data_IF_396774634831
#
_entry.id   IF_396774634831
#
_cell.length_a   1.000
_cell.length_b   1.000
_cell.length_c   1.000
_cell.angle_alpha   90.00
_cell.angle_beta   90.00
_cell.angle_gamma   90.00
#
_symmetry.space_group_name_H-M   'P 1'
#
loop_
_entity.id
_entity.type
_entity.pdbx_description
1 polymer ?
#
# COMPACT_ATOMS: atom_id res chain seq x y z
N UNK A 1 0.25 -2.89 15.83
CA UNK A 1 -0.53 -3.99 16.21
C UNK A 1 -1.98 -4.02 17.35
N UNK A 2 -2.57 -3.10 16.69
CA UNK A 2 -3.98 -3.47 17.85
C UNK A 2 -4.94 -4.62 17.72
N UNK A 3 -5.24 -4.95 16.55
CA UNK A 3 -6.37 -5.93 16.35
C UNK A 3 -5.46 -7.01 16.53
N UNK A 4 -4.28 -7.47 16.09
CA UNK A 4 -3.72 -8.65 16.12
C UNK A 4 -3.69 -9.14 17.79
N UNK A 5 -3.42 -7.73 18.59
CA UNK A 5 -3.67 -7.99 20.22
C UNK A 5 -4.60 -8.81 21.09
N UNK A 6 -5.97 -8.40 20.60
CA UNK A 6 -6.97 -8.12 20.72
C UNK A 6 -7.62 -10.42 19.99
N UNK A 7 -6.97 -10.46 18.90
CA UNK A 7 -7.26 -11.61 18.27
C UNK A 7 -6.64 -12.95 19.29
N UNK A 8 -5.44 -12.14 19.60
CA UNK A 8 -4.83 -13.28 20.82
C UNK A 8 -4.84 -13.37 22.08
N UNK A 9 -6.26 -13.00 21.96
CA UNK A 9 -6.32 -12.42 23.40
C UNK A 9 -8.03 -13.51 23.43
N UNK A 10 -8.31 -14.03 22.38
CA UNK A 10 -9.52 -14.46 21.88
C UNK A 10 -10.55 -14.00 22.17
N UNK A 11 -10.66 -12.43 21.44
CA UNK A 11 -12.02 -11.44 21.81
C UNK A 11 -12.49 -11.87 20.17
N UNK A 12 -12.37 -12.29 18.79
CA UNK A 12 -12.48 -13.01 17.81
C UNK A 12 -11.66 -12.83 16.70
N UNK A 13 -12.32 -12.39 15.91
CA UNK A 13 -11.75 -12.75 14.18
C UNK A 13 -10.80 -11.05 13.75
N UNK A 14 -9.83 -11.21 13.40
CA UNK A 14 -8.85 -10.29 12.85
C UNK A 14 -8.72 -10.08 11.40
N UNK A 15 -9.84 -9.27 10.65
CA UNK A 15 -9.17 -8.62 9.13
C UNK A 15 -8.81 -8.04 8.88
N UNK A 16 -7.51 -8.34 8.14
CA UNK A 16 -5.95 -7.69 7.94
C UNK A 16 -5.80 -7.36 6.93
N UNK A 17 -5.00 -6.93 6.08
CA UNK A 17 -4.20 -6.31 4.39
C UNK A 17 -3.34 -7.70 4.47
N UNK A 18 -3.12 -8.72 3.83
CA UNK A 18 -1.68 -9.58 3.84
C UNK A 18 -0.36 -8.94 4.59
N UNK A 19 -0.22 -7.77 3.77
CA UNK A 19 1.03 -7.34 4.05
C UNK A 19 1.69 -6.98 5.65
N UNK A 20 0.23 -6.99 6.62
CA UNK A 20 -0.20 -6.71 7.85
C UNK A 20 0.46 -8.37 8.54
N UNK A 21 0.60 -9.23 8.16
CA UNK A 21 1.18 -10.64 8.51
C UNK A 21 2.41 -11.15 8.74
N UNK A 22 2.82 -11.64 9.35
CA UNK A 22 4.29 -12.11 9.12
C UNK A 22 4.29 -13.67 10.17
N UNK A 23 4.52 -14.37 9.57
CA UNK A 23 4.24 -15.83 10.34
C UNK A 23 5.63 -16.20 11.37
N UNK A 24 6.86 -15.44 10.89
CA UNK A 24 7.75 -15.59 12.08
C UNK A 24 7.61 -14.62 12.91
N UNK A 25 6.75 -13.82 13.11
CA UNK A 25 6.57 -12.79 14.36
C UNK A 25 4.97 -13.24 14.97
N UNK A 26 4.36 -13.32 14.05
CA UNK A 26 3.00 -13.96 14.79
C UNK A 26 2.35 -15.22 14.89
N UNK A 27 3.37 -15.73 15.44
CA UNK A 27 3.33 -17.43 15.68
C UNK A 27 1.99 -17.93 16.33
N UNK A 28 1.67 -17.15 17.07
CA UNK A 28 0.41 -17.36 17.86
C UNK A 28 -1.61 -17.26 16.99
N UNK A 29 -0.80 -16.54 15.78
CA UNK A 29 -2.24 -16.30 14.63
C UNK A 29 -2.07 -17.49 13.70
N UNK A 30 -3.09 -17.51 13.49
CA UNK A 30 -3.36 -18.47 11.93
C UNK A 30 -4.27 -17.51 10.91
N UNK A 31 -3.53 -17.45 9.91
CA UNK A 31 -4.20 -16.57 8.66
C UNK A 31 -4.74 -17.49 7.47
N UNK A 32 -6.22 -17.42 7.17
CA UNK A 32 -6.72 -17.39 6.15
C UNK A 32 -7.32 -16.52 4.81
N UNK A 33 -6.70 -16.93 3.69
CA UNK A 33 -7.01 -16.06 2.52
C UNK A 33 -8.54 -15.39 2.45
N UNK A 34 -8.97 -14.29 2.21
CA UNK A 34 -10.50 -14.45 1.86
C UNK A 34 -10.41 -12.97 0.99
N UNK A 35 -8.60 -13.29 0.04
CA UNK A 35 -9.01 -12.74 -1.34
C UNK A 35 -10.63 -12.90 -2.33
N UNK A 36 -11.56 -13.86 -2.10
CA UNK A 36 -12.42 -14.29 -2.46
C UNK A 36 -13.34 -13.83 -2.23
N UNK A 37 -13.51 -12.98 -1.18
CA UNK A 37 -14.86 -12.15 -0.51
C UNK A 37 -14.86 -10.75 -0.66
N UNK A 38 -13.42 -10.39 -0.59
CA UNK A 38 -12.91 -8.99 -1.23
C UNK A 38 -12.61 -8.56 -1.76
N UNK A 39 -12.36 -7.08 -2.82
CA UNK A 39 -12.06 -6.61 -4.01
C UNK A 39 -10.50 -6.33 -3.65
N UNK A 40 -9.43 -6.51 -4.64
CA UNK A 40 -8.61 -5.96 -4.26
C UNK A 40 -8.36 -4.28 -4.26
N UNK A 41 -7.49 -3.90 -2.78
CA UNK A 41 -6.85 -2.49 -3.08
C UNK A 41 -6.13 -2.08 -3.23
N UNK A 42 -6.47 -1.30 -4.09
CA UNK A 42 -4.81 0.01 -4.90
C UNK A 42 -4.21 0.78 -4.01
N UNK A 43 -3.00 0.90 -3.70
CA UNK A 43 -2.76 1.56 -2.48
C UNK A 43 -1.53 2.90 -3.65
N UNK A 44 -2.04 3.99 -3.49
CA UNK A 44 -1.82 5.29 -4.10
C UNK A 44 -0.93 6.11 -3.39
N UNK A 45 0.20 6.92 -4.53
CA UNK A 45 0.87 7.98 -3.51
C UNK A 45 0.21 9.22 -4.19
N UNK A 46 0.02 10.28 -3.02
CA UNK A 46 -0.73 11.62 -4.25
C UNK A 46 0.48 12.73 -3.74
N UNK A 47 0.11 13.28 -4.34
CA UNK A 47 0.92 14.38 -5.45
C UNK A 47 0.27 15.81 -4.97
N UNK A 48 1.01 16.76 -4.21
CA UNK A 48 0.58 17.96 -4.76
C UNK A 48 0.73 18.61 -6.40
N UNK A 49 -0.09 19.10 -7.65
CA UNK A 49 -0.34 19.40 -8.58
C UNK A 49 0.95 20.29 -8.78
N UNK A 50 1.53 21.35 -8.19
CA UNK A 50 2.36 22.66 -8.01
C UNK A 50 3.45 22.49 -7.10
N UNK A 51 3.50 21.31 -6.04
CA UNK A 51 4.61 21.06 -5.12
C UNK A 51 5.92 20.60 -6.71
N UNK A 52 7.09 21.56 -5.72
CA UNK A 52 8.66 21.85 -6.17
C UNK A 52 8.95 19.84 -5.60
N UNK A 53 8.81 19.42 -6.31
CA UNK A 53 9.60 17.70 -6.02
C UNK A 53 10.88 18.10 -6.05
N UNK A 54 11.63 18.01 -5.12
CA UNK A 54 13.89 17.56 -5.45
C UNK A 54 13.85 16.45 -5.59
N UNK A 55 14.69 16.08 -5.82
CA UNK A 55 15.44 15.04 -6.97
C UNK A 55 15.38 13.64 -5.89
N UNK A 56 15.18 13.54 -4.72
CA UNK A 56 15.38 12.61 -3.85
C UNK A 56 13.41 12.24 -3.68
N UNK A 57 12.76 12.62 -3.91
CA UNK A 57 11.40 12.34 -3.60
C UNK A 57 10.92 11.59 -5.02
N UNK A 58 11.54 11.78 -5.98
CA UNK A 58 11.56 10.59 -7.64
C UNK A 58 12.16 9.40 -7.21
N UNK A 59 13.50 9.35 -6.23
CA UNK A 59 14.22 8.61 -6.10
C UNK A 59 13.54 7.65 -5.11
N UNK A 60 12.59 8.18 -4.11
CA UNK A 60 11.32 7.25 -3.25
C UNK A 60 10.51 7.08 -3.41
N UNK A 61 10.04 7.50 -4.64
CA UNK A 61 8.42 7.60 -5.44
C UNK A 61 8.91 6.08 -6.20
N UNK A 62 10.03 6.22 -7.00
CA UNK A 62 10.98 4.84 -7.87
C UNK A 62 11.09 3.82 -6.82
N UNK A 63 11.72 3.54 -5.92
CA UNK A 63 11.82 3.07 -5.00
C UNK A 63 10.90 2.44 -4.19
N UNK A 64 9.56 3.07 -4.06
CA UNK A 64 8.70 2.30 -3.12
C UNK A 64 7.65 1.71 -4.63
N UNK A 65 7.45 2.41 -5.78
CA UNK A 65 7.12 1.81 -6.82
C UNK A 65 8.21 2.01 -8.31
N UNK A 66 8.35 1.15 -8.57
CA UNK A 66 9.31 1.28 -9.42
C UNK A 66 8.47 1.50 -10.81
N UNK A 67 7.70 1.08 -11.22
CA UNK A 67 6.85 1.23 -12.38
C UNK A 67 6.57 2.89 -12.77
N UNK A 68 6.77 3.48 -11.37
CA UNK A 68 6.63 4.88 -10.95
C UNK A 68 7.64 5.97 -11.54
N UNK A 69 8.24 5.94 -13.02
CA UNK A 69 9.35 6.52 -13.31
C UNK A 69 9.11 7.80 -12.79
N UNK A 70 10.80 8.74 -12.99
CA UNK A 70 9.85 10.28 -13.00
C UNK A 70 9.53 10.02 -13.88
N UNK A 71 9.46 10.43 -14.90
CA UNK A 71 9.00 10.52 -16.66
C UNK A 71 7.66 10.40 -16.15
N UNK A 72 6.93 9.40 -16.22
CA UNK A 72 5.45 9.20 -15.46
C UNK A 72 5.22 10.07 -14.30
N UNK A 73 5.77 10.31 -13.77
CA UNK A 73 5.13 11.29 -12.14
C UNK A 73 5.51 13.11 -12.84
N UNK A 74 6.08 13.12 -13.68
CA UNK A 74 5.87 14.53 -14.48
C UNK A 74 4.84 14.54 -15.38
N UNK A 75 4.59 13.83 -16.01
CA UNK A 75 3.50 13.32 -16.85
C UNK A 75 2.19 13.51 -15.73
N UNK A 76 1.89 12.74 -14.99
CA UNK A 76 1.14 12.73 -14.23
C UNK A 76 0.88 14.23 -13.24
N UNK A 77 1.88 15.16 -13.21
CA UNK A 77 1.55 16.21 -12.57
C UNK A 77 1.26 17.57 -13.36
N UNK A 78 1.66 17.03 -15.22
CA UNK A 78 1.14 18.02 -16.05
C UNK A 78 -0.19 18.50 -16.36
N UNK A 79 -0.84 17.51 -15.43
CA UNK A 79 -2.41 17.08 -15.93
C UNK A 79 -3.06 16.22 -16.30
N UNK A 80 -2.15 15.47 -17.66
CA UNK A 80 -2.84 14.64 -18.27
C UNK A 80 -3.27 13.54 -17.81
N UNK A 81 -3.34 13.04 -16.65
CA UNK A 81 -3.30 11.59 -16.09
C UNK A 81 -4.77 11.54 -16.13
N UNK A 82 -5.32 10.37 -17.37
CA UNK A 82 -6.11 9.46 -17.04
C UNK A 82 -5.91 8.08 -15.85
N UNK A 83 -6.92 8.25 -15.01
CA UNK A 83 -6.17 7.42 -14.04
C UNK A 83 -5.49 5.73 -14.57
N UNK A 84 -4.33 5.39 -14.59
CA UNK A 84 -3.99 4.37 -15.73
C UNK A 84 -5.19 3.05 -15.24
N UNK A 85 -5.45 2.94 -14.70
CA UNK A 85 -6.20 1.99 -14.01
C UNK A 85 -5.21 0.84 -13.91
N UNK A 86 -4.34 0.62 -13.10
CA UNK A 86 -3.42 -0.02 -12.51
C UNK A 86 -4.21 -0.64 -10.67
#
# INVERSE_FOLDING_TARGET
DVIKKYVEMDLGIGILARMAYDPAEDRKLGMVDASHLFESSTTRIGLRRRAWLRAYVYAFIEGFAPHLSRRMVELALEGGGTDPGL
#
